data_IF_697288496539
#
_entry.id   IF_697288496539
#
_cell.length_a   1.000
_cell.length_b   1.000
_cell.length_c   1.000
_cell.angle_alpha   90.00
_cell.angle_beta   90.00
_cell.angle_gamma   90.00
#
_symmetry.space_group_name_H-M   'P 1'
#
loop_
_entity.id
_entity.type
_entity.pdbx_description
1 polymer ?
#
# COMPACT_ATOMS: atom_id res chain seq x y z
N UNK A 1 16.25 -7.72 -58.53
CA UNK A 1 16.34 -6.27 -57.73
C UNK A 1 16.08 -5.91 -56.41
N UNK A 2 17.68 -5.28 -56.47
CA UNK A 2 18.13 -4.43 -55.64
C UNK A 2 17.25 -3.67 -54.72
N UNK A 3 17.67 -3.10 -53.19
CA UNK A 3 19.08 -3.05 -52.74
C UNK A 3 18.99 -2.30 -52.17
N UNK A 4 19.85 -2.54 -50.56
CA UNK A 4 20.39 -1.81 -49.61
C UNK A 4 21.53 -1.93 -48.29
N UNK A 5 22.34 -1.96 -49.06
CA UNK A 5 23.99 -1.35 -48.80
C UNK A 5 24.38 -1.69 -47.74
N UNK A 6 25.10 -2.82 -47.17
CA UNK A 6 26.22 -2.32 -46.32
C UNK A 6 27.07 -1.38 -45.73
N UNK A 7 27.54 -1.38 -44.65
CA UNK A 7 28.62 -0.27 -44.22
C UNK A 7 29.57 -1.60 -43.25
N UNK A 8 30.87 -1.39 -44.03
CA UNK A 8 31.96 -2.12 -43.35
C UNK A 8 32.63 -1.47 -42.19
N UNK A 9 32.98 -2.86 -40.75
CA UNK A 9 33.53 -2.33 -39.95
C UNK A 9 34.15 -3.33 -38.90
N UNK A 10 35.34 -3.58 -38.30
CA UNK A 10 35.46 -4.55 -37.92
C UNK A 10 36.03 -6.17 -37.93
N UNK A 11 37.17 -6.41 -38.40
CA UNK A 11 37.18 -7.90 -38.25
C UNK A 11 37.32 -8.36 -37.08
N UNK A 12 37.61 -9.83 -36.85
CA UNK A 12 37.82 -10.43 -35.76
C UNK A 12 38.85 -10.09 -34.72
N UNK A 13 37.73 -9.98 -33.27
CA UNK A 13 38.69 -9.53 -32.08
C UNK A 13 38.92 -11.12 -31.31
N UNK A 14 39.98 -11.54 -31.25
CA UNK A 14 40.80 -12.14 -30.51
C UNK A 14 40.60 -11.97 -29.42
N UNK A 15 39.45 -12.77 -28.24
CA UNK A 15 39.98 -12.21 -26.91
C UNK A 15 41.12 -13.27 -26.48
N UNK A 16 42.09 -12.64 -25.92
CA UNK A 16 42.82 -12.88 -25.03
C UNK A 16 42.73 -12.68 -23.64
N UNK A 17 42.72 -13.77 -23.22
CA UNK A 17 42.34 -13.35 -21.60
C UNK A 17 43.67 -14.30 -21.03
N UNK A 18 44.19 -13.30 -20.15
CA UNK A 18 45.27 -13.93 -19.02
C UNK A 18 45.11 -14.85 -18.26
N UNK A 19 45.17 -16.15 -18.05
CA UNK A 19 45.13 -16.79 -16.72
C UNK A 19 45.67 -16.59 -15.84
N UNK A 20 44.63 -16.31 -14.95
CA UNK A 20 45.46 -15.88 -13.40
C UNK A 20 45.08 -17.10 -12.55
N UNK A 21 46.26 -17.04 -11.34
CA UNK A 21 46.40 -18.60 -10.77
C UNK A 21 45.23 -18.74 -9.88
N UNK A 22 44.19 -20.08 -9.84
CA UNK A 22 43.45 -20.34 -8.74
C UNK A 22 43.42 -20.01 -7.30
N UNK A 23 44.39 -19.69 -6.76
CA UNK A 23 44.93 -18.87 -5.77
C UNK A 23 45.01 -17.47 -5.46
N UNK A 24 44.65 -16.41 -6.68
CA UNK A 24 44.66 -14.88 -6.74
C UNK A 24 42.53 -15.17 -6.36
N UNK A 25 42.20 -15.92 -7.45
CA UNK A 25 40.60 -16.16 -7.00
C UNK A 25 39.98 -16.22 -5.92
N UNK A 26 40.79 -17.29 -4.93
CA UNK A 26 39.97 -17.94 -3.45
C UNK A 26 40.54 -16.69 -2.51
N UNK A 27 41.86 -16.13 -2.84
CA UNK A 27 42.13 -14.90 -2.23
C UNK A 27 41.29 -13.37 -2.22
N UNK A 28 40.79 -13.41 -3.63
CA UNK A 28 40.04 -12.22 -3.84
C UNK A 28 38.57 -12.37 -3.35
N UNK A 29 37.78 -13.64 -3.41
CA UNK A 29 36.54 -14.50 -3.28
C UNK A 29 36.87 -14.14 -1.32
N UNK A 30 37.70 -14.56 -0.39
CA UNK A 30 37.59 -14.43 0.95
C UNK A 30 37.65 -13.00 1.29
N UNK A 31 38.33 -12.39 0.60
CA UNK A 31 38.13 -10.51 0.86
C UNK A 31 37.01 -9.53 0.83
N UNK A 32 36.62 -10.80 -0.35
CA UNK A 32 35.03 -10.08 -0.48
C UNK A 32 34.04 -10.43 0.75
N UNK A 33 34.25 -11.84 0.64
CA UNK A 33 33.28 -12.16 2.03
C UNK A 33 33.57 -11.76 3.13
N UNK A 34 34.97 -11.35 4.01
CA UNK A 34 35.34 -10.59 4.95
C UNK A 34 35.10 -8.78 4.71
N UNK A 35 34.67 -8.62 3.47
CA UNK A 35 34.49 -7.14 3.47
C UNK A 35 32.97 -6.59 3.34
N UNK A 36 31.91 -8.08 2.78
CA UNK A 36 30.83 -8.16 2.67
C UNK A 36 30.24 -8.38 4.22
N UNK A 37 30.86 -9.33 5.28
CA UNK A 37 30.33 -9.24 6.21
C UNK A 37 30.65 -8.06 7.63
N UNK A 38 31.67 -7.20 7.16
CA UNK A 38 32.11 -5.92 7.95
C UNK A 38 31.77 -4.91 7.50
N UNK A 39 31.00 -4.62 6.17
CA UNK A 39 30.37 -3.22 5.85
C UNK A 39 28.78 -3.70 5.47
N UNK A 40 28.21 -5.04 6.35
CA UNK A 40 26.58 -5.03 6.56
C UNK A 40 26.54 -3.67 7.84
N UNK A 41 26.40 -3.26 7.86
CA UNK A 41 25.96 -1.61 8.72
C UNK A 41 24.55 -1.94 9.22
N UNK A 42 23.67 -1.72 9.60
CA UNK A 42 22.05 -2.41 9.56
C UNK A 42 21.51 -0.90 8.71
N UNK A 43 20.79 -1.42 7.62
CA UNK A 43 20.36 0.14 7.03
C UNK A 43 19.45 0.42 8.20
N UNK A 44 19.21 1.21 8.91
CA UNK A 44 18.58 2.19 10.47
C UNK A 44 17.62 3.17 9.12
N UNK A 45 16.86 2.31 8.94
CA UNK A 45 15.75 3.78 8.42
C UNK A 45 14.60 2.97 9.61
N UNK A 46 14.50 4.36 10.24
CA UNK A 46 13.88 4.73 11.76
C UNK A 46 14.25 3.41 12.93
N UNK A 47 14.56 4.27 13.82
CA UNK A 47 14.53 3.16 14.99
C UNK A 47 13.10 2.15 15.50
N UNK A 48 13.55 1.10 15.01
CA UNK A 48 12.15 0.44 15.33
C UNK A 48 10.63 1.06 16.09
N UNK A 49 11.59 0.90 17.34
CA UNK A 49 9.94 1.37 18.44
C UNK A 49 9.69 3.27 17.68
N UNK A 50 10.06 3.75 17.37
CA UNK A 50 10.26 5.34 16.93
C UNK A 50 9.38 5.27 15.71
N UNK A 51 9.26 4.16 14.75
CA UNK A 51 8.14 3.86 13.62
C UNK A 51 7.06 3.01 14.36
N UNK A 52 6.99 2.21 15.24
CA UNK A 52 5.98 1.94 16.22
C UNK A 52 5.06 3.16 16.52
N UNK A 53 5.59 3.97 17.08
CA UNK A 53 5.04 4.92 18.13
C UNK A 53 4.30 5.89 16.42
N UNK A 54 4.86 5.57 15.54
CA UNK A 54 4.57 6.34 14.17
C UNK A 54 3.50 6.02 14.01
N UNK A 55 3.35 4.50 13.67
CA UNK A 55 1.67 4.13 12.94
C UNK A 55 0.67 4.23 14.24
N UNK A 56 1.22 3.65 15.87
CA UNK A 56 0.23 4.06 16.58
C UNK A 56 -0.30 5.61 16.90
N UNK A 57 0.32 6.48 16.24
CA UNK A 57 -0.17 8.01 16.06
C UNK A 57 -0.48 8.40 14.73
N UNK A 58 -0.68 6.98 13.67
CA UNK A 58 -1.27 7.99 12.42
C UNK A 58 -2.65 8.22 12.22
N UNK A 59 -2.88 9.31 12.00
CA UNK A 59 -4.32 9.66 11.83
C UNK A 59 -4.58 9.68 10.17
N UNK A 60 -5.66 9.31 9.38
CA UNK A 60 -5.56 9.31 7.97
C UNK A 60 -6.94 9.93 7.81
N UNK A 61 -7.39 11.42 6.75
CA UNK A 61 -8.21 11.99 6.55
C UNK A 61 -9.70 11.41 6.00
N UNK A 62 -9.34 10.04 5.84
CA UNK A 62 -10.72 9.53 5.43
C UNK A 62 -11.57 9.04 6.86
N UNK A 63 -12.91 9.45 5.88
CA UNK A 63 -13.83 9.69 6.41
C UNK A 63 -14.24 8.23 8.09
N UNK A 64 -13.52 7.39 6.86
CA UNK A 64 -14.15 5.78 7.83
C UNK A 64 -12.90 5.67 9.03
N UNK A 65 -11.72 6.19 9.03
CA UNK A 65 -11.12 6.25 9.78
C UNK A 65 -10.82 7.65 10.96
N UNK A 66 -11.77 8.90 10.21
CA UNK A 66 -12.16 9.49 11.43
C UNK A 66 -12.85 9.06 12.51
N UNK A 67 -14.11 8.35 11.92
CA UNK A 67 -15.31 7.54 12.96
C UNK A 67 -14.50 6.88 13.97
N UNK A 68 -13.62 5.50 13.29
CA UNK A 68 -12.66 4.90 13.70
C UNK A 68 -11.94 5.90 14.99
N UNK A 69 -11.03 6.66 14.31
CA UNK A 69 -9.70 7.45 15.38
C UNK A 69 -11.03 7.77 16.73
N UNK A 70 -12.44 8.40 16.08
CA UNK A 70 -13.28 8.86 17.90
C UNK A 70 -13.26 7.57 18.81
N UNK A 71 -13.60 6.70 18.00
CA UNK A 71 -13.61 5.07 18.34
C UNK A 71 -12.92 4.35 19.10
N UNK A 72 -11.72 3.96 18.56
CA UNK A 72 -10.27 3.37 19.08
C UNK A 72 -9.37 4.23 19.36
N UNK A 73 -9.50 5.48 18.85
CA UNK A 73 -8.35 6.04 18.95
C UNK A 73 -7.48 6.18 17.43
N UNK A 74 -6.09 6.94 17.65
CA UNK A 74 -5.05 6.83 16.57
C UNK A 74 -4.22 5.37 16.28
N UNK A 75 -4.07 5.14 15.17
CA UNK A 75 -3.57 3.77 14.92
C UNK A 75 -3.51 3.30 14.07
N UNK A 76 -2.22 2.15 13.58
CA UNK A 76 -2.58 0.89 12.37
C UNK A 76 -3.22 -0.07 12.40
N UNK A 77 -3.95 -0.13 11.69
CA UNK A 77 -5.46 -0.94 12.09
C UNK A 77 -5.81 -2.05 10.54
N UNK A 78 -5.78 -3.06 10.73
CA UNK A 78 -5.91 -4.31 9.77
C UNK A 78 -7.37 -4.22 9.38
N UNK A 79 -8.24 -4.38 8.28
CA UNK A 79 -9.33 -4.24 7.96
C UNK A 79 -9.34 -6.14 7.88
N UNK A 80 -10.30 -6.41 8.33
CA UNK A 80 -10.60 -7.67 8.30
C UNK A 80 -11.84 -8.40 7.16
N UNK A 81 -11.18 -7.62 5.96
CA UNK A 81 -12.54 -8.21 5.04
C UNK A 81 -13.75 -7.60 4.98
N UNK A 82 -14.32 -8.66 4.63
CA UNK A 82 -16.47 -8.07 4.61
C UNK A 82 -16.42 -8.45 5.72
N UNK A 83 -15.76 -8.77 6.96
CA UNK A 83 -16.68 -8.80 8.31
C UNK A 83 -16.80 -7.14 8.75
N UNK A 84 -16.41 -6.42 8.07
CA UNK A 84 -16.22 -5.11 8.58
C UNK A 84 -15.54 -4.82 10.04
N UNK A 85 -14.75 -5.56 10.49
CA UNK A 85 -14.09 -5.81 11.74
C UNK A 85 -12.76 -5.13 11.68
N UNK A 86 -12.37 -4.53 12.74
CA UNK A 86 -10.77 -3.57 12.25
C UNK A 86 -10.25 -3.69 13.64
N UNK A 87 -9.08 -4.41 13.43
CA UNK A 87 -7.85 -5.02 14.16
C UNK A 87 -6.74 -4.49 14.05
N UNK A 88 -5.87 -4.34 15.55
CA UNK A 88 -4.89 -4.34 15.27
C UNK A 88 -3.98 -5.65 15.48
N UNK A 89 -2.57 -6.06 15.04
CA UNK A 89 -1.85 -6.79 14.94
C UNK A 89 -1.74 -7.08 16.15
N UNK A 90 -1.39 -7.94 17.07
CA UNK A 90 -0.68 -8.02 18.07
C UNK A 90 -0.03 -9.33 18.80
N UNK A 91 0.95 -9.71 19.42
CA UNK A 91 1.33 -11.00 20.18
C UNK A 91 0.52 -11.67 21.37
N UNK A 92 0.97 -13.12 21.64
CA UNK A 92 -0.10 -13.38 22.72
C UNK A 92 0.08 -12.83 23.84
N UNK A 93 0.59 -11.67 24.31
CA UNK A 93 0.70 -10.57 25.78
C UNK A 93 -0.44 -9.65 25.34
N UNK A 94 -0.85 -9.36 23.97
CA UNK A 94 -1.55 -8.09 23.23
C UNK A 94 -1.02 -7.14 22.84
N UNK A 95 0.07 -6.97 23.01
CA UNK A 95 0.86 -6.08 22.69
C UNK A 95 1.08 -6.08 21.19
N UNK A 96 1.07 -4.89 20.70
CA UNK A 96 0.93 -4.16 19.15
C UNK A 96 2.58 -4.69 18.81
N UNK A 97 2.61 -5.40 17.75
CA UNK A 97 4.02 -6.52 17.13
C UNK A 97 3.52 -5.48 15.49
N UNK A 98 5.17 -5.63 15.28
CA UNK A 98 5.35 -4.87 13.94
C UNK A 98 7.15 -5.69 13.00
N UNK A 99 7.52 -6.23 14.46
CA UNK A 99 9.27 -7.02 13.97
C UNK A 99 8.68 -8.51 13.93
N UNK A 100 7.62 -8.85 13.38
CA UNK A 100 7.11 -10.37 13.05
C UNK A 100 7.19 -11.17 13.96
N UNK A 101 6.28 -10.97 15.58
CA UNK A 101 6.05 -12.06 16.75
C UNK A 101 4.59 -11.99 16.88
N UNK A 102 3.71 -10.73 16.11
CA UNK A 102 2.20 -11.20 15.63
C UNK A 102 1.39 -12.10 15.96
N UNK A 103 0.80 -12.56 16.78
CA UNK A 103 0.21 -13.82 16.76
C UNK A 103 -1.36 -14.03 16.59
N UNK A 104 -2.17 -12.89 17.10
CA UNK A 104 -3.38 -12.61 17.20
C UNK A 104 -3.85 -11.02 16.16
N UNK A 105 -5.21 -10.83 16.60
CA UNK A 105 -6.13 -9.71 16.19
C UNK A 105 -7.01 -9.00 17.62
N UNK A 106 -6.21 -7.99 18.15
CA UNK A 106 -6.79 -7.34 18.72
C UNK A 106 -7.64 -6.45 18.36
N UNK A 107 -9.23 -6.87 18.24
CA UNK A 107 -10.47 -6.20 18.10
C UNK A 107 -10.48 -4.47 18.73
N UNK A 108 -10.85 -3.56 17.59
CA UNK A 108 -10.49 -2.08 17.68
C UNK A 108 -12.10 -1.46 17.65
N UNK A 109 -12.73 -1.68 16.31
CA UNK A 109 -13.25 -1.23 15.94
C UNK A 109 -14.53 -2.22 14.70
N UNK A 110 -15.45 -2.07 15.01
CA UNK A 110 -16.60 -2.93 14.00
C UNK A 110 -17.33 -1.49 13.56
N UNK A 111 -17.76 -2.02 12.22
CA UNK A 111 -18.46 -1.05 11.53
C UNK A 111 -19.87 -1.61 11.55
N UNK A 112 -20.64 -0.43 12.19
CA UNK A 112 -22.49 -0.50 12.44
C UNK A 112 -23.11 -1.22 10.85
N UNK A 113 -24.01 -1.92 11.20
CA UNK A 113 -24.39 -2.87 10.03
C UNK A 113 -23.45 -3.44 9.11
N UNK A 114 -22.30 -3.75 9.88
CA UNK A 114 -21.38 -4.78 9.42
C UNK A 114 -21.75 -6.61 9.56
N UNK A 115 -21.34 -7.94 9.07
CA UNK A 115 -21.40 -8.72 9.73
C UNK A 115 -21.29 -8.95 10.52
N UNK A 116 -20.08 -8.97 11.36
CA UNK A 116 -19.63 -9.05 12.78
C UNK A 116 -20.36 -8.02 13.58
N UNK A 117 -21.14 -6.99 13.24
CA UNK A 117 -21.86 -5.94 13.93
C UNK A 117 -22.44 -6.23 15.18
N UNK A 118 -22.93 -5.76 16.34
CA UNK A 118 -23.01 -6.68 17.65
C UNK A 118 -22.77 -8.24 17.92
N UNK A 119 -21.96 -9.20 17.42
CA UNK A 119 -21.31 -10.09 17.53
C UNK A 119 -19.70 -10.16 17.81
N UNK A 120 -19.43 -9.36 17.31
CA UNK A 120 -17.89 -9.10 17.72
C UNK A 120 -17.48 -8.18 18.66
N UNK A 121 -16.77 -7.76 19.68
CA UNK A 121 -16.83 -6.70 20.51
C UNK A 121 -15.41 -6.02 20.05
N UNK A 122 -15.22 -4.78 20.46
CA UNK A 122 -13.71 -4.19 20.64
C UNK A 122 -13.42 -4.35 22.20
N UNK A 123 -12.39 -4.93 22.20
CA UNK A 123 -11.55 -5.52 22.88
C UNK A 123 -11.54 -7.12 22.88
N UNK A 124 -11.99 -7.92 22.22
CA UNK A 124 -12.16 -9.29 21.72
C UNK A 124 -10.63 -9.56 21.00
N UNK A 125 -10.01 -10.59 21.27
CA UNK A 125 -8.82 -11.00 20.69
C UNK A 125 -9.07 -12.07 19.63
N UNK A 126 -9.16 -11.86 18.99
CA UNK A 126 -9.11 -13.49 17.82
C UNK A 126 -7.39 -13.98 17.83
N UNK A 127 -8.32 -15.26 17.84
CA UNK A 127 -7.00 -16.28 17.90
C UNK A 127 -6.64 -17.24 16.79
N UNK A 128 -7.57 -16.87 15.97
CA UNK A 128 -8.19 -18.08 14.78
C UNK A 128 -9.76 -17.91 14.24
N UNK A 129 -9.73 -19.07 13.22
CA UNK A 129 -10.95 -18.70 12.54
C UNK A 129 -10.93 -19.77 11.47
N UNK A 130 -12.27 -20.70 11.32
CA UNK A 130 -12.24 -22.32 11.10
C UNK A 130 -12.55 -22.70 11.74
N UNK A 131 -12.04 -22.78 13.57
CA UNK A 131 -11.64 -24.26 13.60
C UNK A 131 -10.04 -24.02 14.13
N UNK A 132 -9.56 -23.27 13.38
CA UNK A 132 -8.02 -23.46 13.18
C UNK A 132 -7.66 -22.31 14.15
N UNK A 133 -6.75 -22.32 14.57
CA UNK A 133 -6.10 -21.35 15.69
C UNK A 133 -5.01 -20.58 15.15
N UNK A 134 -4.58 -19.65 15.39
CA UNK A 134 -3.50 -18.73 14.18
C UNK A 134 -2.45 -19.42 14.65
N UNK A 135 -1.42 -19.91 13.49
CA UNK A 135 -0.29 -21.17 14.12
C UNK A 135 1.14 -20.33 13.57
N UNK A 136 0.73 -19.66 12.60
CA UNK A 136 1.92 -18.53 11.51
C UNK A 136 2.44 -17.66 12.23
N UNK A 137 3.54 -17.40 12.81
CA UNK A 137 4.25 -15.77 13.11
C UNK A 137 3.94 -14.98 11.50
N UNK A 138 3.62 -13.68 12.02
CA UNK A 138 3.64 -12.62 11.00
C UNK A 138 4.80 -12.00 10.18
N UNK A 139 4.78 -12.13 9.36
CA UNK A 139 5.92 -11.98 8.43
C UNK A 139 5.57 -10.49 7.35
N UNK A 140 5.92 -9.39 7.89
CA UNK A 140 5.81 -8.35 6.81
C UNK A 140 6.72 -8.08 5.52
N UNK A 141 5.96 -8.02 4.47
CA UNK A 141 7.02 -8.24 3.68
C UNK A 141 7.99 -6.68 2.83
N UNK A 142 8.67 -6.92 3.26
CA UNK A 142 9.80 -5.45 3.05
C UNK A 142 11.14 -6.46 2.83
N UNK A 143 11.44 -7.27 4.36
CA UNK A 143 12.95 -7.34 5.23
C UNK A 143 12.52 -9.08 5.11
N UNK A 144 11.38 -9.49 5.28
CA UNK A 144 11.37 -10.84 5.23
C UNK A 144 10.89 -11.82 4.09
N UNK A 145 10.85 -11.56 2.91
CA UNK A 145 10.16 -12.08 1.54
C UNK A 145 8.80 -11.24 0.91
N UNK A 146 8.11 -12.56 0.09
CA UNK A 146 7.68 -11.59 -0.86
C UNK A 146 6.09 -12.19 -0.34
N UNK A 147 5.07 -10.68 0.45
CA UNK A 147 3.66 -10.97 0.45
C UNK A 147 3.59 -11.17 2.35
N UNK A 148 2.25 -11.34 2.26
CA UNK A 148 1.52 -11.13 4.26
C UNK A 148 1.70 -12.42 4.45
N UNK A 149 2.82 -12.97 5.30
CA UNK A 149 2.14 -14.37 6.42
C UNK A 149 1.62 -14.27 7.72
N UNK A 150 1.12 -14.84 8.28
CA UNK A 150 0.69 -15.23 9.89
C UNK A 150 -1.15 -15.05 9.91
N UNK A 151 -0.88 -14.29 11.26
CA UNK A 151 -2.97 -14.14 11.19
C UNK A 151 -3.58 -13.60 9.84
N UNK A 152 -2.78 -12.58 9.21
CA UNK A 152 -4.06 -11.96 8.07
C UNK A 152 -3.33 -13.21 6.95
N UNK A 153 -3.12 -13.55 6.70
CA UNK A 153 -2.91 -14.90 5.89
C UNK A 153 -3.68 -15.52 6.01
N UNK A 154 -3.74 -16.83 7.30
CA UNK A 154 -4.80 -17.46 7.45
C UNK A 154 -6.46 -16.85 7.96
N UNK A 155 -6.29 -15.73 7.96
CA UNK A 155 -7.68 -14.77 8.04
C UNK A 155 -8.19 -14.95 6.98
N UNK A 156 -7.20 -14.65 5.77
CA UNK A 156 -7.57 -14.08 4.39
C UNK A 156 -8.08 -15.42 3.54
N UNK A 157 -7.26 -16.63 3.73
CA UNK A 157 -7.93 -18.60 3.74
C UNK A 157 -8.75 -18.61 4.06
N UNK A 158 -9.43 -18.27 5.32
CA UNK A 158 -10.36 -18.57 6.11
C UNK A 158 -12.08 -17.58 5.34
N UNK A 159 -11.44 -16.56 4.68
CA UNK A 159 -12.68 -15.45 4.29
C UNK A 159 -12.37 -16.66 3.17
N UNK A 160 -11.54 -16.87 2.26
CA UNK A 160 -12.27 -17.53 0.90
C UNK A 160 -12.57 -18.77 0.95
N UNK A 161 -12.28 -19.92 1.58
CA UNK A 161 -12.96 -20.91 2.38
C UNK A 161 -14.71 -20.65 2.52
N UNK A 162 -15.05 -19.74 3.24
CA UNK A 162 -16.56 -19.44 3.77
C UNK A 162 -16.90 -18.80 2.38
N UNK A 163 -16.43 -17.83 1.74
CA UNK A 163 -17.04 -17.59 0.39
C UNK A 163 -17.34 -18.40 -0.43
N UNK A 164 -16.23 -19.30 -0.34
CA UNK A 164 -16.52 -20.26 -1.83
C UNK A 164 -17.65 -21.38 -1.30
N UNK A 165 -18.02 -21.79 0.27
CA UNK A 165 -19.20 -22.45 0.96
C UNK A 165 -20.50 -21.71 0.36
N UNK A 166 -21.70 -22.28 0.38
CA UNK A 166 -22.87 -21.96 0.00
C UNK A 166 -23.66 -21.30 1.25
N UNK A 167 -23.19 -21.10 2.11
CA UNK A 167 -23.58 -20.03 3.64
C UNK A 167 -22.56 -19.17 4.40
N UNK A 168 -21.70 -18.75 3.17
CA UNK A 168 -20.98 -17.64 3.40
C UNK A 168 -20.43 -17.93 5.53
N UNK A 169 -20.38 -18.96 6.22
CA UNK A 169 -20.28 -19.49 7.45
C UNK A 169 -18.54 -18.86 8.08
N UNK A 170 -18.19 -18.00 8.40
CA UNK A 170 -17.59 -17.81 9.02
C UNK A 170 -17.29 -17.57 10.73
N UNK A 171 -16.27 -18.50 11.27
CA UNK A 171 -16.28 -19.14 12.39
C UNK A 171 -15.14 -18.52 13.35
N UNK A 172 -14.95 -17.35 14.08
CA UNK A 172 -13.84 -16.88 14.41
C UNK A 172 -13.92 -17.17 15.79
N UNK A 173 -12.77 -17.36 16.14
CA UNK A 173 -12.69 -18.01 17.83
C UNK A 173 -11.79 -16.47 18.30
N UNK A 174 -12.73 -15.89 19.36
CA UNK A 174 -12.45 -15.29 20.29
C UNK A 174 -11.86 -14.97 21.50
N UNK A 175 -10.64 -14.37 22.14
CA UNK A 175 -10.84 -14.21 23.98
C UNK A 175 -11.80 -13.30 24.22
N UNK A 176 -12.46 -13.18 24.89
CA UNK A 176 -13.74 -11.86 25.74
C UNK A 176 -13.42 -12.30 26.68
N UNK A 177 -13.02 -11.31 27.27
CA UNK A 177 -12.03 -11.10 28.65
C UNK A 177 -11.79 -12.37 29.24
N UNK A 178 -10.79 -12.99 28.36
CA UNK A 178 -9.77 -13.81 28.47
C UNK A 178 -10.84 -15.59 28.53
N UNK A 179 -12.06 -15.10 28.33
CA UNK A 179 -13.10 -16.12 28.59
C UNK A 179 -13.20 -16.96 26.34
N UNK A 180 -12.72 -17.73 26.21
CA UNK A 180 -12.52 -18.50 24.87
C UNK A 180 -14.01 -18.77 24.41
N UNK A 181 -14.30 -18.25 23.12
CA UNK A 181 -15.72 -18.60 22.94
C UNK A 181 -15.47 -18.24 20.70
N UNK A 182 -16.12 -19.04 20.46
CA UNK A 182 -16.75 -19.26 19.02
C UNK A 182 -17.99 -18.18 18.52
N UNK A 183 -17.65 -17.45 17.67
CA UNK A 183 -18.50 -16.00 17.25
C UNK A 183 -18.82 -16.65 15.76
N UNK A 184 -19.97 -16.90 15.24
CA UNK A 184 -19.87 -17.14 13.88
C UNK A 184 -20.21 -15.88 13.25
N UNK A 185 -20.02 -15.48 11.89
CA UNK A 185 -19.92 -13.93 11.14
C UNK A 185 -20.26 -14.80 10.09
N UNK A 186 -21.37 -14.07 9.47
CA UNK A 186 -22.50 -14.29 8.23
C UNK A 186 -21.77 -13.49 7.09
N UNK A 187 -20.92 -14.20 6.54
CA UNK A 187 -20.62 -13.29 5.18
C UNK A 187 -21.37 -13.28 3.82
N UNK A 188 -20.88 -12.71 3.34
CA UNK A 188 -21.39 -13.04 1.49
C UNK A 188 -20.98 -14.12 1.03
N UNK A 189 -21.50 -15.08 0.65
CA UNK A 189 -20.70 -16.25 -0.52
C UNK A 189 -20.77 -15.41 -1.61
N UNK A 190 -19.57 -15.98 -1.99
CA UNK A 190 -18.84 -14.99 -3.58
C UNK A 190 -18.53 -16.05 -4.75
N UNK A 191 -18.39 -17.21 -4.06
CA UNK A 191 -17.99 -18.65 -4.85
C UNK A 191 -16.24 -18.61 -4.40
N UNK A 192 -15.50 -19.22 -4.88
CA UNK A 192 -14.19 -19.85 -4.75
C UNK A 192 -13.76 -18.99 -6.28
N UNK A 193 -12.08 -18.42 -5.92
CA UNK A 193 -11.38 -17.98 -7.04
C UNK A 193 -11.17 -19.22 -7.84
N UNK A 194 -10.57 -19.16 -9.31
CA UNK A 194 -10.68 -20.38 -9.87
C UNK A 194 -8.89 -20.51 -9.68
N UNK A 195 -8.80 -21.46 -10.38
CA UNK A 195 -7.11 -21.83 -10.95
C UNK A 195 -6.34 -21.02 -11.31
N UNK A 196 -7.33 -19.95 -12.50
CA UNK A 196 -6.17 -18.92 -13.63
C UNK A 196 -6.57 -17.62 -13.14
N UNK A 197 -7.30 -17.29 -11.38
CA UNK A 197 -7.38 -16.22 -10.94
C UNK A 197 -5.81 -15.34 -11.59
N UNK A 198 -6.24 -14.10 -11.91
CA UNK A 198 -7.89 -13.34 -12.09
C UNK A 198 -8.78 -13.63 -13.63
N UNK A 199 -7.68 -14.23 -14.42
CA UNK A 199 -8.75 -14.56 -15.97
C UNK A 199 -9.52 -15.65 -15.50
N UNK A 200 -10.40 -15.54 -16.24
CA UNK A 200 -11.76 -16.59 -16.18
C UNK A 200 -12.11 -16.95 -15.07
N UNK A 201 -12.51 -15.76 -14.23
CA UNK A 201 -12.59 -15.91 -12.43
C UNK A 201 -14.16 -15.29 -12.26
N UNK A 202 -15.61 -15.85 -12.12
CA UNK A 202 -16.25 -15.36 -11.64
C UNK A 202 -16.36 -14.46 -10.75
N UNK A 203 -15.73 -14.97 -9.50
CA UNK A 203 -15.13 -14.66 -8.30
C UNK A 203 -14.89 -13.08 -8.96
N UNK A 204 -13.65 -12.69 -9.65
CA UNK A 204 -12.93 -11.79 -10.02
C UNK A 204 -13.63 -10.50 -10.58
N UNK A 205 -14.54 -11.15 -11.46
CA UNK A 205 -15.81 -10.31 -12.36
C UNK A 205 -16.56 -9.76 -11.56
N UNK A 206 -17.14 -10.25 -10.75
CA UNK A 206 -17.82 -9.41 -9.33
C UNK A 206 -17.17 -8.77 -8.32
N UNK A 207 -16.26 -8.95 -8.28
CA UNK A 207 -15.26 -8.01 -7.26
C UNK A 207 -15.17 -6.65 -8.02
N UNK A 208 -14.35 -6.76 -9.33
CA UNK A 208 -14.06 -6.00 -10.02
C UNK A 208 -15.58 -4.83 -10.69
N UNK A 209 -16.50 -5.04 -10.75
CA UNK A 209 -18.11 -4.74 -10.38
C UNK A 209 -17.97 -4.34 -9.63
N UNK A 210 -18.23 -4.63 -8.59
CA UNK A 210 -18.65 -4.38 -7.09
C UNK A 210 -17.52 -3.07 -6.91
N UNK A 211 -16.35 -3.19 -6.77
CA UNK A 211 -15.59 -2.10 -6.50
C UNK A 211 -15.87 -1.17 -7.96
N UNK A 212 -15.64 -1.43 -8.63
CA UNK A 212 -15.96 -0.27 -9.96
C UNK A 212 -17.34 0.86 -9.74
N UNK A 213 -18.49 0.10 -9.36
CA UNK A 213 -19.97 0.45 -8.57
C UNK A 213 -19.74 0.99 -7.02
N UNK A 214 -18.77 1.03 -6.63
CA UNK A 214 -18.52 1.66 -5.38
C UNK A 214 -17.69 2.84 -5.66
N UNK A 215 -16.89 3.36 -6.96
CA UNK A 215 -15.89 4.07 -6.86
C UNK A 215 -16.77 5.12 -7.90
N UNK A 216 -17.61 4.75 -8.63
CA UNK A 216 -18.68 5.47 -8.99
C UNK A 216 -19.29 6.32 -8.47
N UNK A 217 -20.06 5.44 -7.43
CA UNK A 217 -20.90 6.07 -6.23
C UNK A 217 -20.05 6.94 -5.05
N UNK A 218 -18.62 6.90 -4.84
CA UNK A 218 -17.99 7.58 -3.71
C UNK A 218 -16.85 8.68 -4.69
N UNK A 219 -16.82 8.64 -5.74
CA UNK A 219 -16.13 10.09 -6.15
C UNK A 219 -17.00 11.32 -5.57
N UNK A 220 -16.50 11.98 -4.81
CA UNK A 220 -16.64 13.16 -4.41
C UNK A 220 -17.29 14.17 -5.67
N UNK A 221 -17.29 15.74 -5.01
CA UNK A 221 -18.23 16.60 -5.95
C UNK A 221 -16.54 17.15 -6.84
N UNK A 222 -15.33 17.03 -5.88
CA UNK A 222 -13.44 17.79 -5.96
C UNK A 222 -13.40 16.23 -7.35
N UNK A 223 -14.05 15.46 -7.53
CA UNK A 223 -13.36 14.25 -8.42
C UNK A 223 -12.42 13.21 -7.80
N UNK A 224 -12.04 12.91 -6.63
CA UNK A 224 -11.76 12.59 -5.83
C UNK A 224 -12.25 11.36 -4.89
N UNK A 225 -11.21 10.57 -4.32
CA UNK A 225 -11.30 9.20 -3.72
C UNK A 225 -11.21 9.21 -2.52
N UNK A 226 -10.48 10.94 -2.18
CA UNK A 226 -9.83 10.85 -0.77
C UNK A 226 -8.49 10.65 -0.87
N UNK A 227 -7.94 9.83 -1.00
CA UNK A 227 -5.94 10.49 -0.48
C UNK A 227 -5.77 10.25 -2.04
N UNK A 228 -4.03 11.12 -2.52
CA UNK A 228 -3.83 11.35 -3.58
C UNK A 228 -3.36 9.60 -4.41
N UNK A 229 -3.09 8.38 -3.46
CA UNK A 229 -2.46 7.54 -4.09
C UNK A 229 -4.22 6.86 -4.61
N UNK A 230 -4.74 6.71 -3.84
CA UNK A 230 -6.32 6.18 -3.79
C UNK A 230 -6.62 6.98 -5.04
N UNK A 231 -6.80 8.27 -5.68
CA UNK A 231 -7.32 8.95 -6.82
C UNK A 231 -6.83 8.08 -8.42
N UNK A 232 -5.18 7.94 -8.19
CA UNK A 232 -4.66 7.22 -9.02
C UNK A 232 -5.36 6.25 -9.20
N UNK A 233 -5.43 4.92 -8.07
CA UNK A 233 -5.91 3.52 -8.37
C UNK A 233 -7.00 3.73 -8.53
N UNK A 234 -8.05 4.12 -8.18
CA UNK A 234 -9.79 4.62 -8.99
C UNK A 234 -9.56 4.62 -10.01
N UNK A 235 -8.64 5.57 -10.69
CA UNK A 235 -8.83 5.98 -12.03
C UNK A 235 -8.21 5.41 -13.02
N UNK A 236 -7.37 4.20 -13.15
CA UNK A 236 -6.73 3.89 -13.55
C UNK A 236 -7.64 2.06 -13.36
N UNK A 237 -7.96 1.63 -12.06
CA UNK A 237 -9.41 0.71 -12.20
C UNK A 237 -10.77 0.89 -12.96
N UNK A 238 -10.79 2.25 -12.98
CA UNK A 238 -12.15 2.43 -14.10
C UNK A 238 -11.78 2.44 -15.32
N UNK A 239 -10.70 3.41 -15.65
CA UNK A 239 -10.08 3.32 -17.26
C UNK A 239 -10.03 1.99 -17.77
N UNK A 240 -9.50 1.58 -17.22
CA UNK A 240 -9.24 -0.48 -17.81
C UNK A 240 -10.38 -0.79 -17.37
N UNK A 241 -11.62 -0.36 -17.27
CA UNK A 241 -13.11 -1.03 -17.65
C UNK A 241 -13.75 -0.16 -18.76
N UNK A 242 -13.85 0.21 -19.56
CA UNK A 242 -13.90 0.81 -20.82
C UNK A 242 -14.08 2.38 -20.97
N UNK A 243 -15.02 3.11 -21.99
CA UNK A 243 -15.24 4.21 -21.99
C UNK A 243 -16.09 4.86 -21.55
N UNK A 244 -16.82 4.20 -20.79
CA UNK A 244 -18.43 4.41 -20.00
C UNK A 244 -18.05 5.33 -18.50
N UNK A 245 -16.80 5.43 -18.53
CA UNK A 245 -16.23 5.69 -17.34
C UNK A 245 -15.21 6.62 -17.36
N UNK A 246 -14.63 7.20 -18.46
CA UNK A 246 -13.56 7.96 -18.85
C UNK A 246 -14.13 9.82 -18.06
N UNK A 247 -15.27 9.71 -18.52
CA UNK A 247 -15.97 11.13 -17.87
C UNK A 247 -15.66 11.33 -16.31
N UNK A 248 -15.25 10.00 -15.41
CA UNK A 248 -15.29 10.17 -14.19
C UNK A 248 -13.74 10.15 -13.76
N UNK A 249 -12.78 9.58 -14.95
CA UNK A 249 -11.32 10.13 -14.68
C UNK A 249 -10.92 11.06 -15.39
N UNK A 250 -11.39 11.87 -16.44
CA UNK A 250 -11.21 13.08 -16.49
C UNK A 250 -11.54 14.14 -15.79
N UNK A 251 -12.73 13.87 -15.26
CA UNK A 251 -13.43 15.08 -13.52
C UNK A 251 -12.11 14.97 -12.53
N UNK A 252 -11.77 14.64 -12.75
CA UNK A 252 -10.17 13.87 -11.54
C UNK A 252 -9.01 14.78 -12.40
N UNK A 253 -8.73 14.51 -13.49
CA UNK A 253 -7.16 14.77 -14.07
C UNK A 253 -7.89 16.44 -14.08
N UNK A 254 -8.78 16.59 -14.98
CA UNK A 254 -8.84 18.05 -15.36
C UNK A 254 -8.63 19.04 -14.19
N UNK A 255 -8.90 18.62 -12.74
CA UNK A 255 -8.73 18.99 -11.45
C UNK A 255 -7.27 19.06 -10.53
N UNK A 256 -6.78 17.91 -10.56
CA UNK A 256 -5.16 17.51 -10.17
C UNK A 256 -4.43 17.65 -10.32
N UNK A 257 -3.87 17.35 -12.01
CA UNK A 257 -2.84 17.48 -12.51
C UNK A 257 -2.29 19.48 -12.84
N UNK A 258 -3.27 20.28 -12.56
CA UNK A 258 -2.35 21.77 -11.85
C UNK A 258 -1.96 21.60 -10.90
N UNK A 259 -2.04 21.16 -9.95
CA UNK A 259 -1.62 20.95 -8.42
C UNK A 259 -0.22 20.33 -8.32
N UNK A 260 0.48 19.41 -9.07
CA UNK A 260 1.48 18.63 -9.20
C UNK A 260 2.34 19.37 -9.48
N UNK A 261 4.08 19.40 -8.62
CA UNK A 261 4.81 20.73 -8.67
C UNK A 261 6.31 19.69 -7.95
N UNK A 262 7.31 20.61 -7.88
CA UNK A 262 8.67 19.83 -8.02
C UNK A 262 8.55 19.63 -6.65
N UNK A 263 7.93 19.47 -5.52
CA UNK A 263 7.20 18.98 -4.67
C UNK A 263 6.37 18.28 -3.93
N UNK A 264 6.30 17.82 -5.34
CA UNK A 264 5.16 16.30 -5.09
C UNK A 264 5.99 15.71 -4.90
N UNK A 265 5.67 14.28 -4.18
CA UNK A 265 6.39 12.88 -3.71
C UNK A 265 6.45 12.30 -5.48
N UNK A 266 7.70 11.74 -5.09
CA UNK A 266 8.14 11.17 -6.60
C UNK A 266 7.27 10.13 -7.03
N UNK A 267 6.59 9.14 -5.82
CA UNK A 267 5.77 8.11 -6.25
C UNK A 267 4.50 8.57 -7.02
N UNK A 268 4.15 9.59 -6.62
CA UNK A 268 2.33 10.63 -6.99
C UNK A 268 3.03 10.93 -8.26
N UNK A 269 4.20 11.77 -8.63
CA UNK A 269 4.45 11.97 -9.99
C UNK A 269 4.77 10.81 -10.81
N UNK A 270 4.83 9.64 -10.38
CA UNK A 270 4.86 8.16 -11.14
C UNK A 270 3.80 8.16 -11.56
N UNK A 271 2.75 8.10 -10.29
CA UNK A 271 1.26 7.55 -10.45
C UNK A 271 0.71 8.16 -11.42
N UNK A 272 0.52 9.51 -11.49
CA UNK A 272 0.06 10.42 -12.34
C UNK A 272 0.60 10.05 -13.55
N UNK A 273 2.30 9.92 -14.14
CA UNK A 273 2.63 9.25 -15.43
C UNK A 273 2.05 8.85 -15.80
N UNK A 274 1.89 7.15 -15.22
CA UNK A 274 1.09 5.96 -15.10
C UNK A 274 -0.31 6.19 -15.93
N UNK A 275 -0.93 6.98 -15.12
CA UNK A 275 -2.42 7.34 -15.43
C UNK A 275 -2.76 8.01 -16.66
N UNK A 276 -1.89 8.99 -17.05
CA UNK A 276 -1.99 9.97 -18.26
C UNK A 276 -1.22 9.29 -19.00
N UNK A 277 -0.48 8.56 -19.25
CA UNK A 277 0.23 7.56 -20.03
C UNK A 277 -0.99 6.97 -20.48
N UNK A 278 -1.65 5.85 -19.69
CA UNK A 278 -2.97 4.73 -20.32
C UNK A 278 -4.10 5.57 -20.68
N UNK A 279 -4.19 6.80 -20.21
CA UNK A 279 -5.26 7.72 -20.65
C UNK A 279 -5.02 8.23 -22.14
N UNK A 280 -3.88 8.18 -22.59
CA UNK A 280 -3.43 8.53 -24.02
C UNK A 280 -3.81 7.40 -24.63
N UNK A 281 -3.07 6.53 -24.42
CA UNK A 281 -3.06 5.05 -24.78
C UNK A 281 -4.11 4.10 -25.37
N UNK A 282 -5.38 4.26 -24.48
CA UNK A 282 -6.39 3.94 -24.67
C UNK A 282 -7.39 4.75 -25.68
N UNK A 283 -7.02 6.65 -25.16
CA UNK A 283 -8.24 6.99 -25.92
C UNK A 283 -7.75 8.04 -27.11
N UNK A 284 -6.31 7.77 -27.38
CA UNK A 284 -5.57 8.84 -28.44
C UNK A 284 -6.02 10.00 -28.44
N UNK A 285 -6.11 11.05 -27.11
CA UNK A 285 -6.79 11.98 -26.74
C UNK A 285 -5.61 12.34 -26.41
N UNK A 286 -4.96 13.66 -26.67
CA UNK A 286 -3.98 14.32 -26.12
C UNK A 286 -4.04 15.72 -25.23
N UNK A 287 -5.61 15.80 -24.79
CA UNK A 287 -5.60 16.72 -23.47
C UNK A 287 -5.00 16.56 -22.27
N UNK A 288 -4.38 15.93 -21.85
CA UNK A 288 -3.22 15.87 -21.00
C UNK A 288 -1.91 15.77 -21.29
N UNK A 289 -1.02 15.70 -22.60
CA UNK A 289 0.00 15.20 -22.89
C UNK A 289 1.02 16.58 -22.56
N UNK A 290 0.56 17.41 -22.52
CA UNK A 290 1.48 18.53 -21.74
C UNK A 290 1.87 18.75 -20.37
N UNK A 291 0.95 18.05 -19.90
CA UNK A 291 1.23 17.36 -18.15
C UNK A 291 2.55 16.30 -18.04
N UNK A 292 2.55 15.17 -18.87
CA UNK A 292 2.97 14.15 -19.45
C UNK A 292 4.22 14.58 -18.98
N UNK A 293 4.37 15.95 -20.32
CA UNK A 293 5.60 15.94 -20.79
C UNK A 293 6.54 16.47 -19.56
N UNK A 294 5.61 17.81 -18.82
CA UNK A 294 6.04 18.35 -17.90
C UNK A 294 6.33 17.58 -16.18
N UNK A 295 5.83 16.27 -16.03
CA UNK A 295 6.20 15.23 -15.52
C UNK A 295 7.69 14.44 -15.19
N UNK A 296 7.58 14.55 -16.07
CA UNK A 296 9.12 13.67 -17.24
C UNK A 296 10.35 15.26 -16.64
N UNK A 297 10.10 16.45 -16.66
CA UNK A 297 10.68 17.29 -16.74
C UNK A 297 10.66 17.57 -15.32
N UNK A 298 10.16 17.29 -14.10
CA UNK A 298 10.13 17.12 -12.77
C UNK A 298 10.72 16.20 -12.37
N UNK A 299 10.13 14.90 -13.03
CA UNK A 299 10.96 13.58 -12.78
C UNK A 299 12.78 13.82 -12.14
N UNK A 300 13.36 14.86 -13.86
CA UNK A 300 14.52 15.11 -13.78
C UNK A 300 15.19 15.93 -12.82
N UNK A 301 14.54 17.02 -12.63
CA UNK A 301 14.46 18.11 -11.30
C UNK A 301 14.65 17.13 -9.94
N UNK A 302 13.86 16.37 -9.73
CA UNK A 302 13.59 15.69 -8.34
C UNK A 302 15.09 14.87 -8.17
N UNK A 303 15.71 14.57 -8.88
CA UNK A 303 17.02 13.75 -9.28
C UNK A 303 18.24 14.18 -8.22
N UNK A 304 18.52 14.00 -6.79
CA UNK A 304 19.90 14.12 -6.23
C UNK A 304 20.77 14.30 -7.48
N UNK A 305 21.39 15.65 -7.36
CA UNK A 305 22.50 15.98 -8.28
C UNK A 305 24.04 14.95 -7.28
N UNK A 306 24.50 14.28 -7.87
CA UNK A 306 25.17 12.87 -7.51
C UNK A 306 26.62 13.85 -6.90
N UNK A 307 26.54 15.19 -6.35
CA UNK A 307 27.85 15.84 -5.68
C UNK A 307 27.31 16.76 -3.99
N UNK A 308 26.54 16.30 -3.55
CA UNK A 308 25.20 17.14 -2.66
C UNK A 308 26.55 15.90 -1.44
N UNK A 309 27.01 15.60 -0.30
CA UNK A 309 27.37 14.96 0.73
C UNK A 309 25.56 15.08 1.51
N UNK A 310 24.93 13.15 0.73
CA UNK A 310 23.79 12.76 0.97
C UNK A 310 24.20 13.38 2.74
N UNK A 311 23.75 14.49 3.27
CA UNK A 311 23.32 14.18 5.06
C UNK A 311 22.07 13.06 4.83
N UNK A 312 22.64 12.29 5.11
CA UNK A 312 21.32 10.82 6.16
C UNK A 312 19.92 11.49 6.30
N UNK A 313 18.84 12.34 5.60
CA UNK A 313 18.01 12.63 6.44
C UNK A 313 17.33 11.36 6.35
N UNK A 314 17.07 11.07 7.60
CA UNK A 314 16.94 9.61 7.78
C UNK A 314 15.01 9.84 7.65
N UNK A 315 14.27 8.72 7.10
CA UNK A 315 12.86 8.57 7.38
C UNK A 315 12.24 9.99 8.38
N UNK A 316 12.34 10.00 9.58
CA UNK A 316 12.15 10.58 10.28
C UNK A 316 12.39 12.19 10.35
N UNK A 317 13.22 12.78 9.38
CA UNK A 317 13.84 14.24 9.88
C UNK A 317 13.02 14.60 8.31
N UNK A 318 12.16 13.95 7.17
CA UNK A 318 11.10 14.08 6.36
C UNK A 318 10.26 14.28 7.16
N UNK A 319 9.47 12.90 7.88
CA UNK A 319 8.25 12.85 8.59
C UNK A 319 8.25 14.97 9.09
N UNK A 320 9.23 15.22 10.00
CA UNK A 320 9.35 16.36 11.20
C UNK A 320 9.39 17.17 10.22
N UNK A 321 9.84 17.53 9.16
CA UNK A 321 9.73 18.74 8.19
C UNK A 321 8.37 19.25 7.40
N UNK A 322 7.32 17.69 6.95
CA UNK A 322 5.72 18.25 6.84
C UNK A 322 5.00 18.40 8.05
N UNK A 323 5.28 17.63 9.03
CA UNK A 323 4.59 18.11 10.59
C UNK A 323 4.92 19.07 10.91
N UNK A 324 6.11 20.23 10.60
CA UNK A 324 6.35 21.24 11.02
C UNK A 324 5.98 22.63 9.74
N UNK A 325 5.97 22.10 8.73
CA UNK A 325 4.87 23.02 7.66
C UNK A 325 3.52 22.89 7.58
N UNK A 326 2.76 21.97 8.34
CA UNK A 326 1.22 21.61 8.59
C UNK A 326 1.14 22.65 9.43
N UNK A 327 2.03 22.32 11.09
CA UNK A 327 1.69 22.92 11.98
C UNK A 327 2.04 24.72 11.78
N UNK A 328 2.98 25.37 10.87
CA UNK A 328 3.03 26.41 10.48
C UNK A 328 1.76 27.20 9.70
N UNK A 329 1.12 26.40 9.33
CA UNK A 329 -0.36 26.80 8.12
C UNK A 329 -1.23 26.79 9.48
N UNK A 330 -1.03 26.02 10.40
CA UNK A 330 -2.57 25.82 11.24
C UNK A 330 -2.74 27.34 12.38
N UNK A 331 -0.95 27.21 12.75
CA UNK A 331 -0.77 28.76 13.75
C UNK A 331 -1.25 30.18 12.68
N UNK A 332 -0.54 30.06 11.37
CA UNK A 332 -0.97 31.11 10.40
C UNK A 332 -2.54 31.46 10.59
N UNK A 333 -2.76 30.24 9.98
CA UNK A 333 -4.68 30.79 9.87
C UNK A 333 -5.27 31.03 11.39
N UNK A 334 -4.84 30.18 12.65
CA UNK A 334 -5.86 31.18 14.03
C UNK A 334 -5.10 32.22 14.26
N UNK A 335 -3.80 32.69 14.14
CA UNK A 335 -3.62 34.68 14.03
C UNK A 335 -4.32 35.19 13.52
N UNK A 336 -5.08 35.20 12.08
CA UNK A 336 -5.68 35.39 11.25
C UNK A 336 -7.31 35.72 11.62
N UNK A 337 -7.59 34.50 12.38
CA UNK A 337 -9.02 34.44 12.80
C UNK A 337 -8.87 35.31 14.10
N UNK A 338 -8.07 35.61 14.99
CA UNK A 338 -7.80 36.88 15.81
C UNK A 338 -7.83 37.95 15.89
N UNK A 339 -7.02 38.50 14.47
CA UNK A 339 -7.02 39.54 14.16
C UNK A 339 -8.15 40.51 13.09
N UNK A 340 -9.11 39.79 12.68
CA UNK A 340 -10.33 40.13 12.27
C UNK A 340 -11.74 39.83 12.55
N UNK A 341 -11.58 39.58 14.22
CA UNK A 341 -12.58 39.12 14.92
C UNK A 341 -12.40 40.51 16.66
N UNK A 342 -11.63 42.05 16.22
CA UNK A 342 -11.99 43.05 17.03
C UNK A 342 -12.68 43.84 15.84
#
# INVERSE_FOLDING_TARGET
>A
MSNFVRNPGHGPVTRFFPRWPVAFCVLFLLILILVGTLTRRPVHGADPQTFADSLLKATTEDPADKEQNKVAGPGWFWNLGPTGIRAMLVDASGKCEWEGKATCFLVKYVFPGSPADGKILPGDTIIGVNAKKFSTVYKLGYWFGIGYDGPPMEFGQAIEESESGKDGRLEIMVLRKEAPLTVTVQIESKGAFSATFPFNCQKSEQLVKEACAYLVKSQDKQGNWGTPDGNVDACLALLAQGPDYYKLVERHLDRSLGGIDRNTWNWELAMYSVLTSEYYLLTRNNRYWKHMLRFNDLFKDNQCPNTAPQKRLTHQAALSSASRSALAKTLSNERRVHLNGL
#
